data_IF_720199856801
#
_entry.id   IF_720199856801
#
_cell.length_a   1.000
_cell.length_b   1.000
_cell.length_c   1.000
_cell.angle_alpha   90.00
_cell.angle_beta   90.00
_cell.angle_gamma   90.00
#
_symmetry.space_group_name_H-M   'P 1'
#
loop_
_entity.id
_entity.type
_entity.pdbx_description
1 polymer ?
#
# COMPACT_ATOMS: atom_id res chain seq x y z
N UNK A 1 1.59 -1.29 16.10
CA UNK A 1 1.89 -2.04 15.14
C UNK A 1 1.00 -3.15 13.67
N UNK A 2 0.36 -2.87 12.85
CA UNK A 2 -0.01 -3.43 12.34
C UNK A 2 0.42 -4.22 11.01
N UNK A 3 0.21 -5.70 11.58
CA UNK A 3 0.80 -6.87 10.57
C UNK A 3 0.24 -6.98 9.53
N UNK A 4 0.57 -6.77 8.38
CA UNK A 4 -0.47 -7.34 6.62
C UNK A 4 0.93 -8.46 6.47
N UNK A 5 0.35 -10.27 6.75
CA UNK A 5 1.14 -11.01 6.39
C UNK A 5 0.09 -12.04 6.17
N UNK A 6 1.06 -13.41 5.52
CA UNK A 6 0.43 -14.60 5.16
C UNK A 6 0.15 -15.58 5.83
N UNK A 7 0.41 -15.48 7.51
CA UNK A 7 0.62 -16.48 8.35
C UNK A 7 -0.03 -15.94 9.76
N UNK A 8 -0.83 -16.56 10.38
CA UNK A 8 -0.26 -15.78 11.77
C UNK A 8 0.14 -15.94 12.82
N UNK A 9 0.96 -17.14 12.48
CA UNK A 9 2.23 -17.46 13.24
C UNK A 9 3.81 -16.77 12.62
N UNK A 10 3.58 -15.86 11.67
CA UNK A 10 4.32 -15.22 11.20
C UNK A 10 5.16 -14.16 12.65
N UNK A 11 6.31 -14.35 12.40
CA UNK A 11 7.53 -13.94 13.97
C UNK A 11 6.85 -12.24 13.68
N UNK A 12 6.19 -11.41 12.62
CA UNK A 12 5.94 -10.35 12.57
C UNK A 12 4.27 -10.32 13.17
N UNK A 13 3.05 -11.01 13.57
CA UNK A 13 2.35 -11.12 13.66
C UNK A 13 2.52 -11.24 15.43
N UNK A 14 3.24 -12.21 15.64
CA UNK A 14 3.42 -12.38 16.93
C UNK A 14 3.58 -11.09 17.92
N UNK A 15 4.17 -9.85 17.77
CA UNK A 15 4.18 -8.62 17.92
C UNK A 15 3.32 -7.29 17.37
N UNK A 16 2.35 -7.40 16.53
CA UNK A 16 1.47 -6.90 16.53
C UNK A 16 0.33 -6.84 17.48
N UNK A 17 -0.23 -5.46 17.25
CA UNK A 17 -1.40 -5.06 17.96
C UNK A 17 -2.84 -5.50 16.96
N UNK A 18 -2.77 -5.63 15.63
CA UNK A 18 -3.51 -6.33 14.95
C UNK A 18 -3.29 -6.75 13.51
N UNK A 19 -3.32 -7.80 13.36
CA UNK A 19 -3.04 -8.87 12.04
C UNK A 19 -4.15 -9.03 10.93
N UNK A 20 -3.79 -8.22 9.91
CA UNK A 20 -4.71 -8.94 8.44
C UNK A 20 -3.56 -9.94 7.78
N UNK A 21 -4.29 -10.70 7.52
CA UNK A 21 -4.14 -11.83 6.64
C UNK A 21 -4.60 -12.28 5.07
N UNK A 22 -3.41 -12.17 4.76
CA UNK A 22 -3.78 -12.14 3.11
C UNK A 22 -3.27 -13.56 2.37
N UNK A 23 -3.67 -13.74 1.24
CA UNK A 23 -3.22 -15.03 0.25
C UNK A 23 -1.94 -14.89 -0.31
N UNK A 24 -1.20 -15.68 -0.29
CA UNK A 24 -0.30 -15.59 -1.66
C UNK A 24 -0.13 -16.65 -2.57
N UNK A 25 -1.32 -17.52 -2.63
CA UNK A 25 -1.97 -18.15 -3.73
C UNK A 25 -1.78 -17.71 -4.85
N UNK A 26 -1.08 -18.72 -5.70
CA UNK A 26 -0.63 -18.16 -7.51
C UNK A 26 -1.08 -19.40 -8.07
N UNK A 27 -1.60 -19.31 -9.44
CA UNK A 27 -1.12 -20.71 -10.01
C UNK A 27 -0.21 -20.76 -10.81
N UNK A 28 0.79 -19.95 -10.55
CA UNK A 28 2.61 -19.86 -11.12
C UNK A 28 3.58 -20.66 -10.04
N UNK A 29 4.78 -20.92 -10.09
CA UNK A 29 5.96 -21.52 -9.16
C UNK A 29 5.50 -20.25 -8.13
N UNK A 30 6.17 -19.24 -8.27
CA UNK A 30 6.05 -18.21 -7.67
C UNK A 30 4.61 -17.45 -6.96
N UNK A 31 4.64 -17.67 -5.78
CA UNK A 31 3.38 -16.77 -5.10
C UNK A 31 3.22 -15.14 -5.55
N UNK A 32 1.92 -15.11 -4.85
CA UNK A 32 1.96 -13.58 -5.54
C UNK A 32 0.98 -12.70 -4.20
N UNK A 33 1.75 -11.30 -4.60
CA UNK A 33 1.35 -10.59 -3.42
C UNK A 33 0.22 -9.66 -3.68
N UNK A 34 -0.34 -9.64 -4.72
CA UNK A 34 -1.91 -9.30 -5.26
C UNK A 34 -2.58 -9.31 -4.47
N UNK A 35 -3.35 -9.96 -3.24
CA UNK A 35 -3.80 -10.03 -2.94
C UNK A 35 -3.21 -9.04 -1.24
N UNK A 36 -2.09 -8.74 -0.98
CA UNK A 36 -1.92 -8.31 0.19
C UNK A 36 -1.14 -7.05 -0.02
N UNK A 37 -1.46 -6.40 -1.41
CA UNK A 37 -1.62 -4.91 -2.35
C UNK A 37 -2.97 -4.43 -2.07
N UNK A 38 -4.11 -5.40 -2.19
CA UNK A 38 -5.24 -5.10 -2.15
C UNK A 38 -5.73 -4.91 -0.81
N UNK A 39 -5.38 -5.37 0.18
CA UNK A 39 -5.54 -5.13 1.79
C UNK A 39 -4.76 -4.14 1.49
N UNK A 40 -3.58 -3.54 1.43
CA UNK A 40 -3.07 -2.00 1.59
C UNK A 40 -3.85 -1.25 0.84
N UNK A 41 -4.26 -1.21 -0.14
CA UNK A 41 -5.35 -0.48 -0.95
C UNK A 41 -6.61 -0.05 -0.42
N UNK A 42 -7.00 -1.29 0.49
CA UNK A 42 -8.52 -1.11 0.98
C UNK A 42 -8.45 -0.07 2.38
N UNK A 43 -6.94 -0.20 2.86
CA UNK A 43 -6.33 0.43 4.07
C UNK A 43 -6.55 2.34 3.48
N UNK A 44 -5.67 2.62 2.32
CA UNK A 44 -5.99 3.52 1.76
C UNK A 44 -7.18 4.07 1.21
N UNK A 45 -8.02 3.45 0.80
CA UNK A 45 -9.15 3.69 0.07
C UNK A 45 -10.38 4.26 1.90
N UNK A 46 -10.63 3.56 2.65
CA UNK A 46 -10.81 4.10 4.06
C UNK A 46 -10.17 4.79 4.60
N UNK A 47 -9.01 5.18 4.35
CA UNK A 47 -8.39 6.75 4.97
C UNK A 47 -8.66 7.67 3.73
N UNK A 48 -8.58 7.70 2.53
CA UNK A 48 -9.40 9.09 1.91
C UNK A 48 -10.97 8.94 2.01
N UNK A 49 -11.44 7.71 1.85
CA UNK A 49 -12.90 8.22 2.35
C UNK A 49 -13.06 8.99 3.38
N UNK A 50 -12.52 8.61 4.38
CA UNK A 50 -12.79 9.27 5.80
C UNK A 50 -12.85 11.08 5.78
N UNK A 51 -11.50 10.66 5.28
CA UNK A 51 -10.71 11.84 5.45
C UNK A 51 -11.42 13.29 4.18
N UNK A 52 -11.46 12.30 3.21
CA UNK A 52 -12.15 13.19 2.15
C UNK A 52 -11.48 14.12 1.46
N UNK A 53 -11.52 15.46 0.93
CA UNK A 53 -10.86 16.40 0.34
C UNK A 53 -9.71 16.93 0.88
N UNK A 54 -9.58 16.73 2.32
CA UNK A 54 -7.88 17.23 2.66
C UNK A 54 -7.03 15.72 2.61
N UNK A 55 -7.62 14.30 2.19
CA UNK A 55 -6.65 13.32 1.93
C UNK A 55 -6.15 13.32 0.42
N UNK A 56 -7.34 14.06 -0.35
CA UNK A 56 -7.07 14.02 -1.53
C UNK A 56 -5.92 15.23 -2.28
N UNK A 57 -5.71 16.26 -1.63
CA UNK A 57 -4.79 17.05 -1.36
C UNK A 57 -3.76 17.28 -0.83
N UNK A 58 -3.39 16.16 0.39
CA UNK A 58 -1.97 15.52 1.07
C UNK A 58 -1.75 15.27 -0.18
N UNK A 59 -2.63 13.76 -0.99
CA UNK A 59 -1.76 12.95 -2.31
C UNK A 59 -1.17 13.67 -3.33
N UNK A 60 -1.52 14.60 -3.48
CA UNK A 60 -1.22 15.64 -4.68
C UNK A 60 -0.23 16.43 -4.17
N UNK A 61 -0.01 16.66 -2.97
CA UNK A 61 1.03 17.18 -2.73
C UNK A 61 2.12 16.71 -2.32
N UNK A 62 2.17 15.36 -1.99
CA UNK A 62 3.32 14.12 -2.02
C UNK A 62 3.39 13.74 -3.62
N UNK A 63 3.02 14.18 -4.43
CA UNK A 63 2.73 13.92 -6.12
C UNK A 63 4.05 15.33 -6.36
N UNK A 64 3.51 15.84 -6.10
CA UNK A 64 4.32 17.43 -6.56
C UNK A 64 5.77 17.13 -6.11
N UNK A 65 5.63 16.79 -4.89
CA UNK A 65 7.52 16.52 -3.93
C UNK A 65 8.03 15.45 -5.36
N UNK A 66 7.33 14.57 -5.14
CA UNK A 66 8.15 13.19 -5.99
C UNK A 66 8.54 13.90 -7.49
N UNK A 67 7.32 14.75 -8.43
CA UNK A 67 8.05 15.27 -9.56
C UNK A 67 8.72 16.50 -9.32
N UNK A 68 8.97 17.14 -8.26
CA UNK A 68 10.05 17.93 -7.92
C UNK A 68 11.22 17.34 -7.68
N UNK A 69 11.66 16.48 -6.81
CA UNK A 69 12.64 15.70 -6.51
C UNK A 69 13.47 14.86 -7.19
N UNK A 70 13.10 14.68 -8.88
CA UNK A 70 13.34 14.24 -9.77
C UNK A 70 13.19 12.60 -9.85
N UNK A 71 12.28 12.24 -8.75
CA UNK A 71 12.07 10.63 -8.60
C UNK A 71 11.10 10.74 -9.74
N UNK A 72 10.77 11.33 -10.47
CA UNK A 72 10.53 10.93 -12.43
C UNK A 72 10.68 10.85 -13.16
N UNK A 73 11.30 10.57 -14.28
CA UNK A 73 11.51 10.58 -15.45
C UNK A 73 10.63 11.13 -15.98
N UNK A 74 10.24 12.67 -16.32
CA UNK A 74 9.64 13.76 -16.95
C UNK A 74 9.94 13.46 -18.79
N UNK A 75 8.76 13.56 -19.50
CA UNK A 75 8.42 13.43 -20.69
C UNK A 75 9.25 14.29 -21.08
N UNK A 76 10.22 14.44 -22.17
CA UNK A 76 10.68 15.33 -23.16
C UNK A 76 9.61 15.96 -23.69
N UNK A 77 9.42 17.32 -23.27
CA UNK A 77 8.83 18.53 -24.33
C UNK A 77 9.51 17.83 -25.71
N UNK A 78 8.53 17.38 -26.65
CA UNK A 78 8.31 17.48 -28.18
C UNK A 78 7.88 18.67 -28.30
#
# INVERSE_FOLDING_TARGET
IIAITDSPVSPLAQTADCTLLFSLSSPSFFPSIVSGMGVAECLLAMLVARHGREAVNKIESAERYLQRSGAYVMPDKS
#
